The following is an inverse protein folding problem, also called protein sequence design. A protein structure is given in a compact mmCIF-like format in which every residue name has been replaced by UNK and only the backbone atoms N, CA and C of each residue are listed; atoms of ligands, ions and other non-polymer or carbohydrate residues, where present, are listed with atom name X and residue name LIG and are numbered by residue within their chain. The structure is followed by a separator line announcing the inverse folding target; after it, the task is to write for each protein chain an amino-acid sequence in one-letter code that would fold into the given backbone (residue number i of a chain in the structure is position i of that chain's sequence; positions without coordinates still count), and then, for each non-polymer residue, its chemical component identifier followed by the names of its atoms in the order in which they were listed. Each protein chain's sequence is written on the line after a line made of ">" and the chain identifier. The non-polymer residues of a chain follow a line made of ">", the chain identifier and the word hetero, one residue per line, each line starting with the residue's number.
data_IF_374042314661
#
_entry.id   IF_374042314661
#
_cell.length_a   1.000
_cell.length_b   1.000
_cell.length_c   1.000
_cell.angle_alpha   90.00
_cell.angle_beta   90.00
_cell.angle_gamma   90.00
#
_symmetry.space_group_name_H-M   'P 1'
#
loop_
_entity.id
_entity.type
_entity.pdbx_description
1 polymer ?
#
# COMPACT_ATOMS: atom_id res chain seq x y z
N UNK A 1 5.13 -2.46 20.41
CA UNK A 1 3.75 -2.62 19.37
C UNK A 1 5.22 -2.46 18.04
N UNK A 2 4.69 -3.47 16.87
CA UNK A 2 5.45 -3.72 15.99
C UNK A 2 4.29 -2.65 14.96
N UNK A 3 4.85 -1.36 14.95
CA UNK A 3 4.10 -0.14 13.88
C UNK A 3 4.11 -0.71 12.44
N UNK A 4 3.11 -0.92 11.69
CA UNK A 4 3.34 -1.72 10.43
C UNK A 4 3.98 -0.50 9.27
N UNK A 5 4.66 0.34 9.56
CA UNK A 5 5.19 1.19 9.02
C UNK A 5 6.61 2.09 9.57
N UNK A 6 6.69 2.56 9.14
CA UNK A 6 8.22 3.31 9.53
C UNK A 6 7.66 4.90 9.74
N UNK A 7 7.41 5.26 10.95
CA UNK A 7 7.31 6.89 11.35
C UNK A 7 8.92 7.51 10.96
N UNK A 8 9.99 6.69 11.45
CA UNK A 8 11.20 7.19 11.09
C UNK A 8 11.45 7.70 9.46
N UNK A 9 11.14 6.55 8.45
CA UNK A 9 11.17 7.30 7.06
C UNK A 9 10.09 7.97 6.47
N UNK A 10 8.82 8.06 7.52
CA UNK A 10 8.08 9.59 7.62
C UNK A 10 8.72 10.57 7.71
N UNK A 11 9.35 10.62 8.80
CA UNK A 11 10.12 12.05 9.67
C UNK A 11 11.31 12.44 8.62
N UNK A 12 12.11 11.48 7.99
CA UNK A 12 13.37 11.43 6.95
C UNK A 12 12.26 12.39 5.59
N UNK A 13 11.65 11.99 5.04
CA UNK A 13 10.81 12.35 4.09
C UNK A 13 10.27 13.71 4.36
N UNK A 14 9.70 14.16 5.31
CA UNK A 14 9.03 15.22 6.01
C UNK A 14 10.61 16.56 6.57
N UNK A 15 11.85 15.40 6.10
CA UNK A 15 12.63 16.99 7.28
C UNK A 15 12.74 17.32 8.41
N UNK A 16 12.20 15.94 9.17
CA UNK A 16 11.41 16.56 10.49
C UNK A 16 10.50 17.29 10.76
N UNK A 17 9.50 17.79 9.72
CA UNK A 17 8.45 18.59 9.67
C UNK A 17 7.47 18.06 10.46
N UNK A 18 6.88 18.32 11.42
CA UNK A 18 5.48 17.57 11.29
C UNK A 18 4.46 18.12 10.97
N UNK A 19 4.26 19.15 10.08
CA UNK A 19 2.94 19.82 9.50
C UNK A 19 3.20 18.68 7.70
N UNK A 20 4.38 19.04 7.39
CA UNK A 20 4.82 17.96 6.37
C UNK A 20 4.12 16.27 6.24
N UNK A 21 5.01 15.99 7.76
CA UNK A 21 3.96 14.60 7.99
C UNK A 21 2.88 14.43 7.74
N UNK A 22 2.03 15.41 8.76
CA UNK A 22 0.77 15.21 8.52
C UNK A 22 -0.09 14.81 7.56
N UNK A 23 0.65 16.14 6.10
CA UNK A 23 -0.05 16.37 4.87
C UNK A 23 0.73 14.72 4.04
N UNK A 24 1.45 14.33 4.40
CA UNK A 24 1.48 13.14 3.78
C UNK A 24 0.78 11.91 4.31
N UNK A 25 0.74 11.69 5.18
CA UNK A 25 -0.01 10.74 6.16
C UNK A 25 -1.30 10.96 5.59
N UNK A 26 -2.07 12.46 5.43
CA UNK A 26 -3.44 12.55 4.75
C UNK A 26 -3.12 12.30 3.46
N UNK A 27 -2.92 12.44 2.84
CA UNK A 27 -2.30 12.38 1.74
C UNK A 27 -2.41 10.81 1.18
N UNK A 28 -1.65 10.09 1.71
CA UNK A 28 -1.77 8.71 1.70
C UNK A 28 -3.54 7.87 2.08
N UNK A 29 -3.47 8.55 2.99
CA UNK A 29 -4.96 8.14 3.82
C UNK A 29 -6.36 8.21 2.61
N UNK A 30 -6.34 9.52 1.66
CA UNK A 30 -7.22 9.65 0.84
C UNK A 30 -7.01 8.71 -0.71
N UNK A 31 -5.49 8.53 -1.21
CA UNK A 31 -5.21 7.96 -2.54
C UNK A 31 -5.09 6.37 -2.13
N UNK A 32 -4.55 5.79 -1.05
CA UNK A 32 -4.25 4.29 -1.03
C UNK A 32 -5.20 3.85 -1.45
N UNK A 33 -6.00 4.32 -0.25
CA UNK A 33 -7.56 3.03 -0.11
C UNK A 33 -8.35 3.08 -1.36
N UNK A 34 -8.62 3.86 -1.80
CA UNK A 34 -9.01 3.71 -3.41
C UNK A 34 -8.26 3.14 -4.51
N UNK A 35 -7.15 2.90 -4.76
CA UNK A 35 -6.47 2.26 -5.10
C UNK A 35 -6.11 0.66 -4.87
N UNK A 36 -6.09 0.57 -3.87
CA UNK A 36 -6.16 -0.74 -3.13
C UNK A 36 -7.16 -1.15 -3.49
N UNK A 37 -8.84 -0.83 -3.22
CA UNK A 37 -10.03 -1.32 -3.82
C UNK A 37 -9.79 -1.63 -5.27
N UNK A 38 -9.38 -0.69 -5.85
CA UNK A 38 -9.08 -0.70 -7.53
C UNK A 38 -8.67 -1.86 -7.74
N UNK A 39 -6.89 -2.08 -7.31
CA UNK A 39 -6.74 -3.15 -7.42
C UNK A 39 -6.95 -4.41 -7.14
N UNK A 40 -7.45 -4.83 -5.52
CA UNK A 40 -8.55 -5.92 -5.67
C UNK A 40 -9.33 -6.12 -6.33
N UNK A 41 -10.35 -5.19 -6.73
CA UNK A 41 -11.02 -5.62 -8.14
C UNK A 41 -10.21 -6.12 -9.75
N UNK A 42 -9.24 -5.28 -9.63
CA UNK A 42 -8.76 -5.71 -11.01
C UNK A 42 -8.37 -7.09 -11.09
N UNK A 43 -7.79 -7.52 -9.99
CA UNK A 43 -7.21 -8.99 -9.70
C UNK A 43 -8.44 -9.89 -10.21
N UNK A 44 -9.83 -9.71 -9.56
CA UNK A 44 -11.13 -10.04 -9.17
C UNK A 44 -11.44 -10.84 -10.83
N UNK A 45 -11.66 -9.33 -11.31
CA UNK A 45 -11.90 -9.37 -12.71
C UNK A 45 -11.04 -9.75 -13.49
N UNK A 46 -9.95 -10.51 -13.24
CA UNK A 46 -8.52 -10.65 -14.16
C UNK A 46 -8.12 -9.93 -14.99
N UNK A 47 -8.41 -8.57 -14.55
CA UNK A 47 -7.58 -7.10 -15.48
C UNK A 47 -6.17 -6.92 -15.21
N UNK A 48 -5.39 -7.46 -15.60
CA UNK A 48 -3.63 -7.72 -15.42
C UNK A 48 -3.47 -6.72 -15.71
N UNK A 49 -4.01 -5.84 -16.57
CA UNK A 49 -3.14 -4.35 -16.98
C UNK A 49 -3.47 -3.57 -16.10
N UNK A 50 -4.84 -3.54 -15.45
CA UNK A 50 -5.10 -2.45 -14.33
C UNK A 50 -4.51 -2.69 -13.12
N UNK A 51 -4.68 -4.33 -12.70
CA UNK A 51 -3.77 -4.49 -11.49
C UNK A 51 -2.16 -4.25 -11.88
N UNK A 52 -1.59 -4.10 -12.30
CA UNK A 52 -0.09 -3.78 -12.43
C UNK A 52 0.09 -2.21 -12.59
N UNK A 53 -0.86 -1.43 -13.20
CA UNK A 53 -0.73 -0.02 -12.89
C UNK A 53 -1.17 0.68 -11.70
N UNK A 54 -2.33 -0.42 -10.78
CA UNK A 54 -2.43 0.39 -8.99
C UNK A 54 -1.03 -0.33 -8.11
N UNK A 55 -0.66 -1.50 -8.98
CA UNK A 55 0.81 -2.00 -7.74
C UNK A 55 1.39 -1.40 -8.14
N UNK A 56 2.14 -0.70 -9.34
CA UNK A 56 2.92 0.01 -9.87
C UNK A 56 2.82 1.15 -8.87
N UNK A 57 1.71 1.89 -9.01
CA UNK A 57 1.58 2.95 -8.46
C UNK A 57 1.20 3.37 -6.83
N UNK A 58 1.46 1.70 -6.14
CA UNK A 58 1.21 1.55 -4.76
C UNK A 58 2.37 1.34 -4.00
N UNK A 59 3.12 0.55 -4.58
CA UNK A 59 4.43 0.10 -4.64
C UNK A 59 5.33 1.49 -4.20
N UNK A 60 5.70 2.18 -4.54
CA UNK A 60 6.72 3.48 -4.02
C UNK A 60 6.08 4.07 -2.59
N UNK A 61 5.18 4.46 -2.85
CA UNK A 61 4.31 4.81 -1.54
C UNK A 61 4.83 3.52 -0.41
N UNK A 62 4.28 2.23 -0.56
CA UNK A 62 4.44 1.42 0.65
C UNK A 62 5.87 1.62 1.15
N UNK A 63 6.91 1.65 0.14
CA UNK A 63 8.25 1.61 0.53
C UNK A 63 8.84 2.91 1.25
N UNK A 64 7.91 3.84 0.54
CA UNK A 64 7.82 5.22 1.27
C UNK A 64 8.00 5.21 2.96
N UNK A 65 7.19 4.68 2.72
CA UNK A 65 6.53 4.72 4.12
C UNK A 65 6.76 3.06 5.47
N UNK A 66 7.30 2.84 4.40
CA UNK A 66 8.58 1.26 5.07
C UNK A 66 7.59 0.19 5.61
N UNK A 67 6.94 -0.13 4.91
CA UNK A 67 5.77 -0.76 5.16
C UNK A 67 6.18 -2.70 4.71
N UNK A 68 6.42 -3.64 5.51
CA UNK A 68 6.49 -4.58 5.03
C UNK A 68 5.37 -5.24 4.49
N UNK A 69 4.90 -4.95 3.53
CA UNK A 69 4.10 -5.38 2.37
C UNK A 69 5.02 -5.05 0.73
N UNK A 70 5.68 -4.41 0.49
CA UNK A 70 6.46 -4.19 -0.78
C UNK A 70 6.91 -5.72 -1.29
N UNK A 71 7.41 -6.46 -0.88
CA UNK A 71 7.24 -7.93 -1.57
C UNK A 71 6.08 -8.48 -1.82
N UNK A 72 4.87 -8.72 -1.09
CA UNK A 72 3.57 -8.99 -1.48
C UNK A 72 2.82 -8.11 -2.77
N UNK A 73 3.40 -6.67 -2.89
CA UNK A 73 2.64 -5.93 -3.64
C UNK A 73 3.61 -5.76 -5.03
N UNK A 74 4.67 -6.53 -5.06
CA UNK A 74 5.93 -6.49 -5.74
C UNK A 74 5.61 -8.01 -6.60
N UNK A 75 5.20 -9.03 -6.15
CA UNK A 75 4.68 -10.27 -6.53
C UNK A 75 3.58 -10.07 -7.00
N UNK A 76 2.70 -9.34 -6.91
CA UNK A 76 1.35 -8.70 -7.77
C UNK A 76 1.83 -8.59 -8.73
N UNK A 77 1.96 -7.07 -8.84
CA UNK A 77 2.96 -6.97 -10.00
C UNK A 77 3.25 -7.57 -10.96
N UNK A 78 4.34 -8.34 -10.94
CA UNK A 78 5.13 -9.98 -10.97
C UNK A 78 4.42 -10.48 -11.62
N UNK A 79 3.43 -10.75 -11.04
CA UNK A 79 1.94 -12.08 -11.47
C UNK A 79 1.28 -11.78 -12.48
N UNK A 80 1.11 -10.29 -13.03
CA UNK A 80 0.46 -9.54 -14.03
C UNK A 80 1.05 -9.83 -15.07
N UNK A 81 2.43 -10.18 -15.09
CA UNK A 81 2.63 -10.70 -16.33
C UNK A 81 3.32 -11.45 -16.85
N UNK A 82 2.48 -12.96 -16.10
CA UNK A 82 2.50 -14.23 -15.86
C UNK A 82 1.25 -14.75 -16.38
N UNK A 83 1.34 -15.80 -16.84
CA UNK A 83 0.19 -16.75 -17.71
C UNK A 83 -0.60 -17.23 -15.93
N UNK A 84 -0.36 -16.51 -14.84
CA UNK A 84 -0.60 -18.04 -13.57
C UNK A 84 -2.24 -16.94 -13.66
N UNK A 85 -2.93 -18.09 -12.82
CA UNK A 85 -4.78 -17.67 -12.54
C UNK A 85 -4.17 -16.25 -11.18
N UNK A 86 -5.61 -16.10 -10.98
CA UNK A 86 -5.42 -14.91 -9.60
C UNK A 86 -5.76 -15.50 -8.23
N UNK A 87 -6.11 -16.72 -8.39
CA UNK A 87 -6.29 -17.75 -6.86
C UNK A 87 -4.39 -17.80 -6.55
N UNK A 88 -3.97 -17.82 -7.71
CA UNK A 88 -2.61 -17.51 -7.06
C UNK A 88 -1.48 -16.54 -6.24
N UNK A 89 -2.24 -15.31 -6.28
CA UNK A 89 -2.14 -13.72 -6.28
C UNK A 89 -2.82 -13.48 -4.70
N UNK A 90 -4.50 -14.10 -5.08
CA UNK A 90 -5.20 -13.14 -3.92
C UNK A 90 -4.95 -13.17 -2.52
N UNK A 91 -4.30 -14.32 -1.92
CA UNK A 91 -3.50 -14.75 -0.69
C UNK A 91 -2.49 -13.30 -0.64
N UNK A 92 -1.90 -12.75 -1.64
CA UNK A 92 -0.52 -11.46 -1.66
C UNK A 92 -1.59 -10.50 -1.20
N UNK A 93 -2.73 -10.46 -1.87
CA UNK A 93 -3.36 -9.21 -2.16
C UNK A 93 -4.10 -8.86 -1.05
N UNK A 94 -4.59 -10.03 -0.34
CA UNK A 94 -5.29 -10.57 1.06
C UNK A 94 -4.33 -9.32 2.24
N UNK A 95 -3.30 -10.33 1.81
CA UNK A 95 -1.81 -9.59 3.11
C UNK A 95 -1.80 -8.18 2.89
N UNK A 96 -1.94 -7.55 1.82
CA UNK A 96 -1.46 -6.46 1.34
C UNK A 96 -2.43 -5.48 2.19
N UNK A 97 -4.00 -6.11 1.71
CA UNK A 97 -5.12 -5.27 2.35
C UNK A 97 -5.19 -5.02 3.54
N UNK A 98 -4.93 -6.37 4.36
CA UNK A 98 -5.21 -6.63 5.80
C UNK A 98 -3.65 -5.53 6.58
N UNK A 99 -2.78 -5.36 5.88
CA UNK A 99 -1.92 -4.74 6.54
C UNK A 99 -1.75 -3.28 6.56
N UNK A 100 -2.19 -2.85 5.24
CA UNK A 100 -2.43 -1.41 5.08
C UNK A 100 -3.71 -0.59 5.68
N UNK A 101 -4.68 -1.43 5.93
CA UNK A 101 -5.74 -1.31 6.24
C UNK A 101 -5.37 -1.01 8.24
N UNK A 102 -4.03 -1.81 8.31
CA UNK A 102 -3.76 -1.58 10.08
C UNK A 102 -2.92 -0.23 10.08
N UNK A 103 -1.96 -0.13 8.76
CA UNK A 103 -1.36 0.96 8.87
C UNK A 103 -2.03 2.41 8.31
N UNK A 104 -3.61 2.26 8.02
CA UNK A 104 -4.10 3.73 8.14
C UNK A 104 -5.26 3.70 9.50
N UNK A 105 -5.25 2.83 10.12
CA UNK A 105 -5.47 2.93 11.74
C UNK A 105 -4.82 3.57 12.49
N UNK A 106 -3.36 2.77 12.80
CA UNK A 106 -2.16 3.72 12.93
C UNK A 106 -1.88 4.81 12.77
N UNK A 107 -2.16 5.68 11.38
CA UNK A 107 -1.63 6.75 10.86
C UNK A 107 -3.09 7.70 11.22
N UNK A 108 -4.21 7.50 11.37
CA UNK A 108 -5.14 7.89 11.69
C UNK A 108 -5.13 8.26 13.65
N UNK A 109 -5.09 7.61 14.28
CA UNK A 109 -4.72 7.15 15.39
C UNK A 109 -3.21 8.44 15.84
N UNK A 110 -2.27 8.25 14.84
CA UNK A 110 -0.90 9.14 15.23
C UNK A 110 -1.42 10.13 15.07
N UNK A 111 -1.85 10.61 13.78
CA UNK A 111 -1.95 12.02 13.48
C UNK A 111 -3.36 12.32 13.71
N UNK A 112 -4.41 11.82 14.63
CA UNK A 112 -5.35 12.47 15.14
C UNK A 112 -6.58 12.56 13.93
N UNK A 113 -6.63 12.07 12.68
CA UNK A 113 -7.36 12.05 11.67
C UNK A 113 -8.62 11.65 11.66
#
# INVERSE_FOLDING_TARGET
>A
MSNHYSIESLREISDGDSDFMMVVARTFLEEIPPDLASLKEAIINNNKELAYQFAHKMKPNIEMFGIDVVKQITAVESWTNTSRGTETILPQIELVVTTLNRVFDELKQDFNL
#
